data_IF_294305678728
#
_entry.id   IF_294305678728
#
_cell.length_a   1.000
_cell.length_b   1.000
_cell.length_c   1.000
_cell.angle_alpha   90.00
_cell.angle_beta   90.00
_cell.angle_gamma   90.00
#
_symmetry.space_group_name_H-M   'P 1'
#
loop_
_entity.id
_entity.type
_entity.pdbx_description
1 polymer ?
#
# COMPACT_ATOMS: atom_id res chain seq x y z
N UNK A 1 15.07 -5.39 11.23
CA UNK A 1 13.98 -5.81 10.80
C UNK A 1 13.23 -4.65 10.06
N UNK A 2 12.30 -5.00 8.97
CA UNK A 2 11.93 -3.55 8.46
C UNK A 2 10.18 -4.04 8.94
N UNK A 3 9.58 -3.37 9.33
CA UNK A 3 8.38 -2.80 9.65
C UNK A 3 7.47 -1.77 8.49
N UNK A 4 6.39 -2.80 8.01
CA UNK A 4 5.55 -2.30 7.23
C UNK A 4 4.34 -2.17 7.62
N UNK A 5 3.62 -1.83 6.58
CA UNK A 5 1.83 -1.88 6.93
C UNK A 5 1.63 -2.62 5.61
N UNK A 6 1.24 -3.95 5.72
CA UNK A 6 0.32 -4.44 4.61
C UNK A 6 -1.23 -4.01 4.38
N UNK A 7 -2.04 -4.24 3.12
CA UNK A 7 -3.02 -3.31 3.27
C UNK A 7 -3.78 -4.10 1.69
N UNK A 8 -4.87 -5.13 2.10
CA UNK A 8 -5.35 -6.22 1.48
C UNK A 8 -6.67 -5.91 1.48
N UNK A 9 -7.07 -5.72 -0.11
CA UNK A 9 -8.53 -5.82 -0.38
C UNK A 9 -9.48 -6.16 0.70
N UNK A 10 -10.20 -5.27 1.06
CA UNK A 10 -11.58 -6.00 2.43
C UNK A 10 -11.44 -5.94 3.66
N UNK A 11 -9.87 -5.74 4.26
CA UNK A 11 -9.36 -5.64 5.33
C UNK A 11 -8.85 -4.86 5.84
N UNK A 12 -8.71 -4.03 7.16
CA UNK A 12 -7.64 -2.99 7.60
C UNK A 12 -6.29 -3.63 7.81
N UNK A 13 -5.98 -2.87 7.57
CA UNK A 13 -4.06 -2.41 7.55
C UNK A 13 -3.54 -3.45 8.86
N UNK A 14 -2.14 -4.37 8.44
CA UNK A 14 -2.40 -4.85 9.82
C UNK A 14 -0.39 -4.57 9.31
N UNK A 15 0.55 -4.36 10.75
CA UNK A 15 1.72 -4.07 10.81
C UNK A 15 2.16 -5.41 11.12
N UNK A 16 4.09 -5.51 9.54
CA UNK A 16 4.53 -6.88 9.75
C UNK A 16 5.65 -6.48 9.71
N UNK A 17 6.38 -7.45 10.05
CA UNK A 17 8.08 -7.23 10.36
C UNK A 17 8.45 -8.40 9.30
N UNK A 18 9.63 -7.87 8.23
CA UNK A 18 10.07 -8.96 7.23
C UNK A 18 11.66 -8.84 7.80
N UNK A 19 12.54 -10.13 7.28
CA UNK A 19 14.28 -9.68 7.71
C UNK A 19 14.86 -8.79 7.12
N UNK A 20 14.17 -8.29 5.67
CA UNK A 20 14.77 -6.78 4.70
C UNK A 20 13.46 -6.52 3.86
N UNK A 21 13.32 -5.05 3.63
CA UNK A 21 12.97 -4.65 2.54
C UNK A 21 12.33 -5.64 1.77
N UNK A 22 13.29 -6.39 0.85
CA UNK A 22 13.42 -7.37 -0.55
C UNK A 22 12.26 -8.59 0.53
N UNK A 23 12.51 -9.34 1.29
CA UNK A 23 11.69 -10.05 1.96
C UNK A 23 9.69 -9.41 1.66
N UNK A 24 10.02 -8.18 2.43
CA UNK A 24 8.62 -7.58 2.20
C UNK A 24 7.59 -7.82 1.19
N UNK A 25 8.95 -7.55 0.00
CA UNK A 25 8.02 -7.13 -1.38
C UNK A 25 7.80 -8.74 -2.06
N UNK A 26 8.22 -9.69 -2.03
CA UNK A 26 8.20 -10.73 -2.38
C UNK A 26 7.18 -11.83 -1.34
N UNK A 27 6.97 -11.14 -0.20
CA UNK A 27 5.80 -11.78 0.65
C UNK A 27 4.83 -11.62 0.51
N UNK A 28 3.78 -9.89 0.04
CA UNK A 28 3.59 -9.12 0.30
C UNK A 28 2.61 -8.72 -1.75
N UNK A 29 3.68 -8.51 -2.51
CA UNK A 29 3.42 -8.25 -3.86
C UNK A 29 3.49 -9.56 -4.73
N UNK A 30 2.06 -9.55 -5.54
CA UNK A 30 2.29 -10.72 -6.36
C UNK A 30 3.06 -9.79 -7.86
N UNK A 31 3.91 -10.32 -8.01
CA UNK A 31 4.75 -10.15 -9.36
C UNK A 31 5.13 -9.44 -9.34
N UNK A 32 5.57 -8.59 -10.73
CA UNK A 32 6.65 -7.08 -10.56
C UNK A 32 6.27 -5.84 -9.83
N UNK A 33 6.77 -5.30 -8.95
CA UNK A 33 6.50 -4.19 -8.16
C UNK A 33 6.99 -3.21 -8.47
N UNK A 34 5.74 -1.97 -7.94
CA UNK A 34 6.16 -0.38 -8.64
C UNK A 34 6.01 0.09 -7.14
N UNK A 35 6.99 0.81 -7.29
CA UNK A 35 6.95 2.00 -5.89
C UNK A 35 6.10 3.20 -6.37
N UNK A 36 5.36 3.73 -5.51
CA UNK A 36 4.94 4.99 -5.34
C UNK A 36 4.76 6.02 -4.43
N UNK A 37 4.40 7.08 -4.45
CA UNK A 37 4.71 8.07 -3.44
C UNK A 37 3.47 9.09 -3.20
N UNK A 38 2.40 8.43 -2.87
CA UNK A 38 0.92 9.12 -3.24
C UNK A 38 0.61 9.91 -2.02
N UNK A 39 1.44 10.29 -1.20
CA UNK A 39 0.92 11.07 0.05
C UNK A 39 1.63 12.07 0.34
N UNK A 40 1.80 12.63 -1.03
CA UNK A 40 2.56 14.12 -0.91
C UNK A 40 3.94 14.07 -0.46
N UNK A 41 4.56 13.07 0.32
CA UNK A 41 5.49 13.05 1.04
C UNK A 41 6.70 12.02 0.02
N UNK A 42 8.03 12.53 0.38
CA UNK A 42 8.84 11.79 -0.32
C UNK A 42 9.69 10.65 1.10
N UNK A 43 9.00 10.62 2.09
CA UNK A 43 9.50 9.84 3.58
C UNK A 43 8.90 8.53 2.79
N UNK A 44 7.55 8.56 2.70
CA UNK A 44 6.92 6.98 2.80
C UNK A 44 6.58 6.93 1.17
N UNK A 45 6.38 5.46 0.94
CA UNK A 45 6.12 5.28 -0.23
C UNK A 45 5.30 4.10 -0.04
N UNK A 46 4.49 3.89 -1.05
CA UNK A 46 3.71 2.44 -1.69
C UNK A 46 3.93 1.61 -2.22
N UNK A 47 4.49 0.52 -2.20
CA UNK A 47 4.77 -1.01 -2.93
C UNK A 47 3.39 -1.69 -3.61
N UNK A 48 3.68 -1.96 -4.43
CA UNK A 48 1.76 -2.61 -4.88
C UNK A 48 2.51 -3.36 -6.19
N UNK A 49 1.64 -4.27 -6.79
CA UNK A 49 2.06 -4.59 -7.91
C UNK A 49 2.33 -4.02 -9.36
N UNK A 50 2.61 -4.18 -10.31
CA UNK A 50 2.77 -3.83 -11.58
C UNK A 50 1.87 -3.74 -12.63
N UNK A 51 1.27 -4.74 -12.44
CA UNK A 51 0.31 -5.19 -13.08
C UNK A 51 -1.24 -5.84 -12.51
N UNK A 52 -1.72 -4.63 -12.43
CA UNK A 52 -3.00 -4.71 -11.03
C UNK A 52 -4.03 -5.10 -12.19
N UNK A 53 -4.44 -5.15 -13.23
CA UNK A 53 -5.59 -5.00 -14.09
C UNK A 53 -6.60 -5.77 -13.45
N UNK A 54 -6.21 -7.47 -13.40
CA UNK A 54 -6.69 -8.64 -13.13
C UNK A 54 -7.14 -8.75 -11.21
N UNK A 55 -5.86 -7.94 -10.75
CA UNK A 55 -6.42 -7.87 -9.25
C UNK A 55 -7.58 -7.13 -8.43
N UNK A 56 -7.98 -7.85 -7.56
CA UNK A 56 -9.20 -6.90 -6.08
C UNK A 56 -8.67 -5.61 -6.40
N UNK A 57 -9.50 -5.16 -6.47
CA UNK A 57 -10.01 -2.92 -5.66
C UNK A 57 -9.65 -3.26 -4.27
N UNK A 58 -8.56 -2.62 -3.89
CA UNK A 58 -8.17 -2.26 -2.58
C UNK A 58 -8.83 -0.76 -1.99
N UNK A 59 -7.99 0.05 -2.39
CA UNK A 59 -8.25 1.11 -2.15
C UNK A 59 -7.66 2.67 -3.09
N UNK A 60 -8.32 3.99 -2.72
CA UNK A 60 -8.23 5.32 -3.50
C UNK A 60 -7.22 5.54 -3.00
N UNK A 61 -6.16 6.13 -2.88
CA UNK A 61 -5.53 6.98 -1.97
C UNK A 61 -5.21 8.62 -2.43
N UNK A 62 -5.17 9.56 -1.44
CA UNK A 62 -4.87 10.68 -1.62
C UNK A 62 -5.08 11.64 -2.63
N UNK A 63 -3.98 10.99 -3.57
CA UNK A 63 -3.47 11.35 -4.93
C UNK A 63 -4.36 11.41 -6.09
N UNK A 64 -5.44 10.26 -5.66
CA UNK A 64 -6.23 10.20 -6.51
C UNK A 64 -6.10 8.41 -7.51
N UNK A 65 -4.74 8.52 -6.46
CA UNK A 65 -4.01 6.53 -7.32
C UNK A 65 -5.06 5.62 -6.95
N UNK A 66 -5.90 4.43 -7.92
CA UNK A 66 -6.09 3.22 -7.56
C UNK A 66 -5.27 2.11 -7.35
N UNK A 67 -5.38 1.88 -5.97
CA UNK A 67 -4.73 0.29 -6.25
C UNK A 67 -5.23 -0.80 -5.89
N UNK A 68 -4.69 -1.81 -6.70
CA UNK A 68 -5.82 -3.19 -6.65
C UNK A 68 -4.44 -3.91 -6.21
N UNK A 69 -5.10 -5.18 -5.66
CA UNK A 69 -4.74 -6.27 -4.86
C UNK A 69 -3.42 -5.34 -3.67
N UNK A 70 -2.99 -6.67 -2.69
CA UNK A 70 -2.47 -6.09 -1.95
C UNK A 70 -1.11 -4.74 -2.16
N UNK A 71 -0.92 -4.30 -1.01
CA UNK A 71 0.26 -3.53 -1.09
C UNK A 71 0.91 -3.48 0.37
N UNK A 72 1.88 -2.83 0.49
CA UNK A 72 2.59 -2.13 1.50
C UNK A 72 3.07 -0.99 1.52
N UNK A 73 2.79 0.07 2.93
CA UNK A 73 3.25 0.95 2.92
C UNK A 73 4.50 1.04 3.60
N UNK A 74 5.53 1.55 2.82
CA UNK A 74 7.50 1.70 3.93
C UNK A 74 7.73 2.82 3.96
N UNK A 75 8.41 3.11 4.82
CA UNK A 75 9.12 4.28 4.64
C UNK A 75 10.23 4.53 3.89
N UNK A 76 10.75 5.42 3.36
CA UNK A 76 11.75 5.71 2.29
C UNK A 76 12.75 7.01 2.69
N UNK A 77 13.91 7.10 1.89
CA UNK A 77 15.21 7.93 2.17
C UNK A 77 15.83 7.50 0.74
N UNK A 78 15.79 9.04 0.18
CA UNK A 78 16.35 9.31 -0.90
C UNK A 78 15.93 8.28 -1.72
N UNK A 79 14.64 7.26 -2.23
CA UNK A 79 13.89 6.64 -3.15
C UNK A 79 14.60 5.11 -2.52
N UNK A 80 15.31 5.08 -1.56
CA UNK A 80 15.28 3.38 -0.59
C UNK A 80 14.31 3.10 -0.12
N UNK A 81 14.12 1.99 -0.03
CA UNK A 81 12.53 1.55 0.88
C UNK A 81 13.61 1.27 2.30
N UNK A 82 12.66 1.38 3.32
CA UNK A 82 13.30 1.68 4.61
C UNK A 82 12.21 0.95 5.38
N UNK A 83 11.61 0.44 6.43
CA UNK A 83 10.59 0.02 7.38
C UNK A 83 10.33 1.23 7.91
N UNK A 84 8.78 1.43 8.56
CA UNK A 84 8.35 2.37 9.33
C UNK A 84 9.04 2.76 10.38
N UNK A 85 8.74 3.81 10.62
CA UNK A 85 8.69 3.82 12.13
C UNK A 85 7.48 3.67 12.92
N UNK A 86 7.13 3.52 14.70
CA UNK A 86 6.75 3.25 14.88
C UNK A 86 5.16 4.51 14.66
N UNK A 87 5.45 5.46 14.93
CA UNK A 87 4.46 6.67 14.34
C UNK A 87 3.90 6.78 13.21
N UNK A 88 5.18 6.29 12.40
CA UNK A 88 4.37 6.26 11.01
C UNK A 88 3.57 5.09 10.54
N UNK A 89 3.60 4.25 10.97
CA UNK A 89 2.95 2.81 10.93
C UNK A 89 1.28 2.76 11.25
N UNK A 90 1.54 3.80 12.88
CA UNK A 90 -0.13 3.80 13.49
C UNK A 90 -0.46 4.97 12.52
N UNK A 91 -0.31 6.20 12.05
CA UNK A 91 -0.45 7.47 11.42
C UNK A 91 -1.08 6.36 9.67
N UNK A 92 -0.20 5.57 9.33
CA UNK A 92 -0.73 5.47 8.10
C UNK A 92 -1.96 4.22 8.30
N UNK A 93 -1.87 3.48 9.17
CA UNK A 93 -2.75 2.53 9.67
C UNK A 93 -4.38 3.38 10.13
N UNK A 94 -4.24 4.05 10.38
CA UNK A 94 -5.48 5.23 10.90
C UNK A 94 -5.80 5.56 9.59
N UNK A 95 -4.62 6.10 8.84
CA UNK A 95 -5.19 7.03 7.14
C UNK A 95 -6.18 5.63 6.54
N UNK A 96 -5.48 4.58 6.44
CA UNK A 96 -6.12 3.81 5.87
C UNK A 96 -7.30 2.56 5.84
N UNK A 97 -7.71 2.84 7.71
CA UNK A 97 -7.88 1.67 8.45
C UNK A 97 -9.12 1.35 7.81
N UNK A 98 -10.10 1.96 7.26
CA UNK A 98 -11.23 1.35 6.46
C UNK A 98 -11.22 0.92 5.49
N UNK A 99 -11.63 -0.46 5.01
CA UNK A 99 -11.64 -1.37 3.83
C UNK A 99 -12.47 -0.17 2.58
N UNK A 100 -12.26 -0.03 1.39
CA UNK A 100 -13.15 0.60 0.65
C UNK A 100 -13.73 -0.93 -0.05
N UNK A 101 -14.86 -0.31 -1.32
CA UNK A 101 -15.30 -0.79 -1.87
C UNK A 101 -15.47 -0.29 -3.32
N UNK A 102 -14.87 -0.64 -4.27
CA UNK A 102 -14.94 -0.16 -6.00
C UNK A 102 -16.28 0.48 -6.09
N UNK A 103 -16.50 1.24 -6.26
CA UNK A 103 -17.46 2.72 -6.52
C UNK A 103 -18.09 2.30 -8.15
N UNK A 104 -18.96 0.95 -8.05
CA UNK A 104 -19.62 0.74 -8.98
C UNK A 104 -20.90 1.87 -9.68
N UNK A 105 -21.36 2.05 -8.89
CA UNK A 105 -22.42 3.18 -9.47
C UNK A 105 -21.97 4.39 -9.81
N UNK A 106 -20.75 4.92 -9.64
CA UNK A 106 -20.03 5.89 -10.35
C UNK A 106 -19.80 5.81 -11.99
N UNK A 107 -19.80 4.67 -12.57
CA UNK A 107 -19.92 4.11 -13.60
C UNK A 107 -20.76 3.34 -14.56
N UNK A 108 -21.88 3.53 -13.23
CA UNK A 108 -22.93 2.44 -13.93
C UNK A 108 -24.29 3.52 -14.22
N UNK A 109 -23.93 4.66 -13.53
CA UNK A 109 -24.99 5.22 -13.79
C UNK A 109 -25.25 5.57 -15.42
N UNK A 110 -26.40 5.62 -15.52
CA UNK A 110 -27.17 5.98 -17.03
C UNK A 110 -26.96 7.82 -17.57
#
# INVERSE_FOLDING_TARGET
MTRVLVVEPGYCPYQAAFDSPQASISEVIEGDSLLLKPFGTSKIGVVCSKNQSWLKYNRQLEDGCTIRGRFLVCGLSESKMLGLSKEQAERYNRLLFFPQVEDMLSGDLP
#
